data_IF_703374167312
#
_entry.id   IF_703374167312
#
_cell.length_a   1.000
_cell.length_b   1.000
_cell.length_c   1.000
_cell.angle_alpha   90.00
_cell.angle_beta   90.00
_cell.angle_gamma   90.00
#
_symmetry.space_group_name_H-M   'P 1'
#
loop_
_entity.id
_entity.type
_entity.pdbx_description
1 polymer ?
#
# COMPACT_ATOMS: atom_id res chain seq x y z
N UNK A 1 17.27 -4.26 22.84
CA UNK A 1 16.54 -2.87 22.63
C UNK A 1 16.92 -1.88 24.23
N UNK A 2 17.27 -1.01 23.92
CA UNK A 2 17.51 -0.22 25.11
C UNK A 2 16.85 0.22 25.28
N UNK A 3 16.01 -0.04 26.85
CA UNK A 3 14.93 0.24 27.42
C UNK A 3 15.21 1.68 27.98
N UNK A 4 14.44 3.16 27.27
CA UNK A 4 14.57 4.34 27.86
C UNK A 4 13.49 4.19 28.85
N UNK A 5 14.23 3.96 30.23
CA UNK A 5 13.76 4.24 31.61
C UNK A 5 13.49 6.13 31.68
N UNK A 6 12.18 6.56 31.12
CA UNK A 6 11.89 7.50 31.64
C UNK A 6 11.81 7.99 33.39
N UNK A 7 12.77 8.99 33.84
CA UNK A 7 12.47 8.82 35.08
C UNK A 7 11.11 9.57 35.35
N UNK A 8 10.54 8.76 36.91
CA UNK A 8 9.61 9.23 37.47
C UNK A 8 8.83 10.51 37.65
N UNK A 9 8.11 11.06 36.16
CA UNK A 9 7.57 12.79 36.54
C UNK A 9 7.22 12.63 37.98
N UNK A 10 7.81 13.13 38.71
CA UNK A 10 7.49 13.63 39.94
C UNK A 10 5.85 14.60 39.80
N UNK A 11 5.17 14.36 40.41
CA UNK A 11 3.85 15.33 40.53
C UNK A 11 4.41 16.10 40.58
N UNK A 12 3.99 17.46 39.81
CA UNK A 12 4.79 18.88 40.42
C UNK A 12 3.37 19.38 41.30
N UNK A 13 3.89 19.33 42.65
CA UNK A 13 2.70 19.57 43.30
C UNK A 13 2.25 21.03 43.30
N UNK A 14 2.26 21.72 42.43
CA UNK A 14 1.51 23.38 42.06
C UNK A 14 0.89 23.53 41.82
N UNK A 15 0.02 23.85 42.89
CA UNK A 15 -1.39 24.54 42.43
C UNK A 15 -2.70 23.53 42.73
N UNK A 16 -2.86 23.01 43.27
CA UNK A 16 -4.56 23.23 43.95
C UNK A 16 -5.22 24.66 43.93
N UNK A 17 -5.63 25.24 43.06
CA UNK A 17 -6.02 26.32 42.13
C UNK A 17 -7.10 26.10 43.81
N UNK A 18 -7.35 26.74 44.64
CA UNK A 18 -8.69 26.77 45.89
C UNK A 18 -10.05 27.05 44.38
N UNK A 19 -10.54 25.85 44.03
CA UNK A 19 -11.88 26.39 43.14
C UNK A 19 -12.70 27.12 43.76
N UNK A 20 -13.20 28.54 43.36
CA UNK A 20 -14.40 29.00 44.11
C UNK A 20 -15.44 28.49 43.42
N UNK A 21 -16.58 27.68 44.37
CA UNK A 21 -17.79 27.76 44.78
C UNK A 21 -18.90 27.36 43.71
N UNK A 22 -18.72 29.35 42.79
CA UNK A 22 -19.57 29.98 42.52
C UNK A 22 -18.43 30.35 41.81
N UNK A 23 -19.17 29.86 40.22
CA UNK A 23 -17.86 31.19 39.07
C UNK A 23 -19.02 32.02 38.07
N UNK A 24 -18.73 33.12 38.01
CA UNK A 24 -19.73 34.15 37.04
C UNK A 24 -19.89 32.88 35.53
N UNK A 25 -21.11 33.28 34.70
CA UNK A 25 -20.70 32.86 33.35
C UNK A 25 -19.55 33.78 32.59
N UNK A 26 -19.45 34.72 32.84
CA UNK A 26 -18.37 34.97 31.43
C UNK A 26 -17.18 34.40 32.28
N UNK A 27 -16.54 34.58 33.49
CA UNK A 27 -15.50 33.93 33.58
C UNK A 27 -15.64 32.32 33.00
N UNK A 28 -16.32 31.85 33.32
CA UNK A 28 -15.87 30.39 32.69
C UNK A 28 -16.07 30.47 31.34
N UNK A 29 -16.35 31.26 30.02
CA UNK A 29 -16.29 31.64 29.33
C UNK A 29 -14.92 31.64 28.72
N UNK A 30 -14.58 33.12 29.71
CA UNK A 30 -13.16 32.95 29.44
C UNK A 30 -11.64 32.36 29.86
N UNK A 31 -12.35 31.83 30.57
CA UNK A 31 -11.31 29.89 31.19
C UNK A 31 -11.14 28.91 30.24
N UNK A 32 -12.45 28.80 29.77
CA UNK A 32 -12.66 27.99 28.52
C UNK A 32 -12.59 28.34 27.07
N UNK A 33 -12.02 29.63 27.17
CA UNK A 33 -11.36 30.12 25.54
C UNK A 33 -10.10 29.65 25.97
N UNK A 34 -9.22 30.32 26.89
CA UNK A 34 -7.71 30.51 27.72
C UNK A 34 -7.19 28.61 27.58
N UNK A 35 -8.08 27.96 28.18
CA UNK A 35 -7.87 26.54 27.63
C UNK A 35 -7.86 26.01 26.71
N UNK A 36 -8.97 26.19 25.66
CA UNK A 36 -9.44 25.70 23.94
C UNK A 36 -7.46 26.22 23.48
N UNK A 37 -7.55 27.22 23.87
CA UNK A 37 -6.30 27.59 22.50
C UNK A 37 -4.96 27.12 23.32
N UNK A 38 -4.71 26.88 24.60
CA UNK A 38 -3.68 26.34 25.32
C UNK A 38 -3.94 24.76 24.55
N UNK A 39 -5.00 24.11 24.38
CA UNK A 39 -5.14 22.37 24.46
C UNK A 39 -4.49 23.17 22.72
N UNK A 40 -5.20 23.73 22.10
CA UNK A 40 -5.19 23.61 20.17
C UNK A 40 -3.46 23.75 19.96
N UNK A 41 -3.14 24.67 20.71
CA UNK A 41 -1.50 24.69 20.62
C UNK A 41 -0.70 23.78 20.85
N UNK A 42 -0.63 23.23 22.11
CA UNK A 42 -0.02 22.45 22.46
C UNK A 42 -0.30 20.31 21.49
N UNK A 43 -1.50 20.82 20.86
CA UNK A 43 -2.13 19.49 19.87
C UNK A 43 -1.21 19.94 18.68
N UNK A 44 -1.00 21.28 18.20
CA UNK A 44 -0.29 21.23 17.27
C UNK A 44 1.23 21.35 17.49
N UNK A 45 2.24 21.66 18.57
CA UNK A 45 2.98 21.32 18.88
C UNK A 45 3.62 19.66 18.51
N UNK A 46 2.78 19.00 19.48
CA UNK A 46 2.48 17.47 19.70
C UNK A 46 2.81 16.86 17.59
N UNK A 47 1.88 17.48 16.67
CA UNK A 47 1.62 16.74 15.66
C UNK A 47 3.27 17.46 14.85
N UNK A 48 3.75 19.01 15.30
CA UNK A 48 4.65 19.04 14.38
C UNK A 48 6.70 17.80 15.33
N UNK A 49 6.04 17.89 16.13
CA UNK A 49 7.01 16.68 16.76
C UNK A 49 6.98 15.36 16.56
N UNK A 50 5.73 14.93 15.95
CA UNK A 50 5.60 13.79 15.77
C UNK A 50 5.88 13.32 13.98
N UNK A 51 5.70 14.82 13.82
CA UNK A 51 5.93 14.87 12.06
C UNK A 51 7.59 15.09 12.11
N UNK A 52 8.54 15.63 12.50
CA UNK A 52 10.24 15.41 12.51
C UNK A 52 10.17 14.15 13.39
N UNK A 53 9.59 13.24 14.26
CA UNK A 53 10.29 11.84 14.52
C UNK A 53 9.76 11.10 13.21
N UNK A 54 8.83 11.13 12.13
CA UNK A 54 8.14 10.49 11.26
C UNK A 54 9.40 10.48 10.13
N UNK A 55 9.89 12.07 9.76
CA UNK A 55 10.68 12.72 8.93
C UNK A 55 12.61 11.40 9.42
N UNK A 56 12.60 12.17 10.81
CA UNK A 56 13.98 11.51 10.98
C UNK A 56 14.32 9.60 11.47
N UNK A 57 12.97 9.05 11.34
CA UNK A 57 12.91 7.53 10.76
C UNK A 57 13.22 7.16 9.38
N UNK A 58 12.42 8.16 8.51
CA UNK A 58 12.58 8.03 7.09
C UNK A 58 14.25 8.18 6.81
N UNK A 59 14.62 9.04 6.71
CA UNK A 59 16.30 9.37 6.75
C UNK A 59 16.95 8.49 7.58
N UNK A 60 16.85 7.91 8.59
CA UNK A 60 17.54 7.16 9.25
C UNK A 60 17.48 5.85 8.20
N UNK A 61 16.14 5.55 8.11
CA UNK A 61 16.10 4.19 7.53
C UNK A 61 16.76 4.33 6.13
N UNK A 62 16.95 5.70 5.12
CA UNK A 62 17.75 5.74 4.14
C UNK A 62 19.11 5.61 4.00
N UNK A 63 19.61 6.06 5.08
CA UNK A 63 20.83 6.26 5.51
C UNK A 63 21.40 4.85 5.52
N UNK A 64 21.25 4.11 6.49
CA UNK A 64 21.48 2.78 6.60
C UNK A 64 20.90 2.05 5.10
N UNK A 65 20.11 1.90 4.68
CA UNK A 65 19.77 1.37 3.35
C UNK A 65 21.06 1.62 2.13
N UNK A 66 21.50 3.23 2.09
CA UNK A 66 22.36 3.36 1.42
C UNK A 66 23.79 3.08 1.88
N UNK A 67 24.29 3.11 3.03
CA UNK A 67 25.50 2.17 3.97
C UNK A 67 25.43 0.49 3.51
N UNK A 68 24.21 0.09 4.12
CA UNK A 68 24.35 -1.63 3.52
C UNK A 68 24.92 -1.98 2.30
N UNK A 69 23.79 -0.89 1.05
CA UNK A 69 23.83 -1.43 -0.18
C UNK A 69 25.57 -0.95 -0.47
N UNK A 70 26.30 0.00 -0.09
CA UNK A 70 27.51 0.22 -0.16
C UNK A 70 28.54 -0.86 0.59
N UNK A 71 28.11 -1.35 1.40
CA UNK A 71 29.21 -2.76 2.08
C UNK A 71 28.99 -4.30 1.14
N UNK A 72 27.46 -3.96 0.69
CA UNK A 72 27.36 -5.31 0.04
C UNK A 72 28.17 -5.00 -1.17
N UNK A 73 28.26 -3.96 -1.73
CA UNK A 73 28.90 -3.76 -3.62
C UNK A 73 30.12 -3.66 -2.88
N UNK A 74 30.72 -3.50 -1.87
CA UNK A 74 32.47 -3.85 -1.35
C UNK A 74 32.14 -5.14 -1.37
N UNK A 75 31.55 -6.11 -0.88
CA UNK A 75 31.68 -7.43 -0.57
C UNK A 75 31.55 -7.96 -2.10
N UNK A 76 30.73 -7.82 -2.50
CA UNK A 76 30.33 -8.21 -4.26
C UNK A 76 31.89 -7.80 -5.43
N UNK A 77 32.04 -6.78 -5.27
CA UNK A 77 33.17 -6.46 -5.61
C UNK A 77 34.61 -6.72 -4.93
N UNK A 78 34.69 -7.38 -3.72
CA UNK A 78 35.95 -8.29 -3.44
C UNK A 78 36.47 -9.05 -4.12
N UNK A 79 37.00 -8.57 -5.03
CA UNK A 79 37.84 -9.38 -5.83
C UNK A 79 37.54 -10.71 -6.18
N UNK A 80 36.23 -11.03 -7.30
CA UNK A 80 35.85 -12.45 -7.87
C UNK A 80 37.77 -12.51 -9.12
N UNK A 81 38.70 -12.09 -8.68
CA UNK A 81 40.03 -12.32 -9.16
C UNK A 81 40.31 -13.32 -8.62
N UNK A 82 40.45 -14.53 -9.14
CA UNK A 82 41.05 -16.16 -8.82
C UNK A 82 42.63 -16.35 -7.99
N UNK A 83 43.07 -14.71 -7.95
CA UNK A 83 44.18 -14.49 -7.49
C UNK A 83 44.07 -13.70 -6.09
N UNK A 84 43.39 -13.88 -5.10
CA UNK A 84 42.99 -13.34 -3.54
C UNK A 84 44.90 -12.71 -3.26
N UNK A 85 46.07 -13.01 -3.50
CA UNK A 85 46.80 -12.30 -2.97
C UNK A 85 47.74 -11.92 -3.68
N UNK A 86 47.45 -11.34 -5.38
CA UNK A 86 48.16 -11.10 -6.24
C UNK A 86 49.52 -11.12 -6.35
N UNK A 87 49.62 -12.60 -6.34
CA UNK A 87 50.65 -13.41 -6.95
C UNK A 87 50.52 -14.29 -8.03
N UNK A 88 51.03 -14.49 -9.16
CA UNK A 88 51.09 -15.21 -9.92
C UNK A 88 50.46 -16.92 -9.74
N UNK A 89 49.17 -17.54 -9.70
CA UNK A 89 49.45 -18.91 -9.09
C UNK A 89 49.67 -19.86 -10.56
N UNK A 90 50.09 -20.89 -10.36
CA UNK A 90 50.57 -22.03 -11.69
C UNK A 90 49.23 -22.07 -12.37
N UNK A 91 48.54 -21.98 -13.27
CA UNK A 91 47.65 -22.67 -13.91
C UNK A 91 47.21 -24.05 -13.56
N UNK A 92 48.42 -24.99 -13.26
CA UNK A 92 48.14 -26.42 -13.49
C UNK A 92 47.62 -26.57 -12.03
N UNK A 93 47.85 -25.82 -10.91
CA UNK A 93 47.72 -26.51 -9.36
C UNK A 93 45.84 -26.88 -9.43
N UNK A 94 45.77 -28.06 -8.65
CA UNK A 94 44.52 -28.59 -8.13
C UNK A 94 43.69 -27.85 -7.64
N UNK A 95 44.06 -27.17 -6.65
CA UNK A 95 43.45 -25.66 -6.07
C UNK A 95 42.71 -24.68 -6.86
N UNK A 96 43.19 -24.48 -7.86
CA UNK A 96 43.23 -23.14 -8.65
C UNK A 96 41.92 -24.06 -9.76
N UNK A 97 42.18 -24.99 -9.95
CA UNK A 97 40.76 -25.93 -10.86
C UNK A 97 39.52 -25.71 -10.09
N UNK A 98 39.63 -26.31 -8.85
CA UNK A 98 38.60 -26.26 -7.56
C UNK A 98 38.17 -25.22 -7.13
N UNK A 99 38.82 -24.06 -7.51
CA UNK A 99 38.54 -22.75 -7.31
C UNK A 99 37.83 -22.34 -8.41
N UNK A 100 37.98 -22.98 -9.57
CA UNK A 100 37.48 -22.26 -10.53
C UNK A 100 36.11 -23.00 -11.15
N UNK A 101 36.41 -24.30 -10.88
CA UNK A 101 34.91 -25.00 -11.30
C UNK A 101 33.69 -24.46 -9.91
N UNK A 102 33.91 -24.06 -8.87
CA UNK A 102 33.06 -23.66 -7.60
C UNK A 102 32.61 -22.30 -8.19
N UNK A 103 33.34 -21.21 -8.82
CA UNK A 103 33.34 -20.07 -9.20
C UNK A 103 31.72 -20.00 -10.25
N UNK A 104 32.04 -21.00 -11.27
CA UNK A 104 31.50 -20.76 -12.74
C UNK A 104 30.35 -21.48 -11.96
N UNK A 105 30.40 -22.76 -11.06
CA UNK A 105 28.89 -22.96 -10.71
C UNK A 105 28.05 -22.11 -9.44
N UNK A 106 28.56 -21.34 -9.16
CA UNK A 106 28.22 -20.24 -8.22
C UNK A 106 27.86 -19.09 -9.37
N UNK A 107 27.81 -18.56 -10.43
CA UNK A 107 27.59 -17.89 -11.55
C UNK A 107 26.23 -18.63 -12.17
N UNK A 108 26.30 -20.02 -12.73
CA UNK A 108 25.29 -20.84 -13.21
C UNK A 108 24.16 -21.04 -12.25
N UNK A 109 24.47 -20.95 -10.76
CA UNK A 109 23.52 -21.18 -9.94
C UNK A 109 22.85 -19.73 -9.85
N UNK A 110 23.21 -18.58 -9.71
CA UNK A 110 22.58 -17.40 -9.47
C UNK A 110 22.12 -17.16 -10.66
N UNK A 111 22.81 -17.33 -11.98
CA UNK A 111 21.85 -17.41 -13.22
C UNK A 111 20.38 -18.04 -13.48
N UNK A 112 20.28 -19.06 -12.76
CA UNK A 112 19.31 -19.80 -12.39
C UNK A 112 18.78 -19.43 -11.93
N UNK A 113 19.14 -19.00 -10.86
CA UNK A 113 18.03 -18.04 -9.67
C UNK A 113 17.16 -16.83 -10.24
N UNK A 114 17.97 -15.90 -10.69
CA UNK A 114 18.04 -15.23 -11.17
C UNK A 114 16.34 -15.18 -12.76
N UNK A 115 16.67 -16.04 -13.45
CA UNK A 115 15.94 -17.23 -14.49
C UNK A 115 14.62 -17.15 -13.78
N UNK A 116 14.50 -18.14 -12.71
CA UNK A 116 13.28 -18.88 -12.25
C UNK A 116 13.00 -17.79 -11.36
N UNK A 117 13.34 -16.22 -10.70
CA UNK A 117 12.55 -15.25 -10.38
C UNK A 117 11.71 -14.53 -11.27
N UNK A 118 12.61 -14.39 -12.53
CA UNK A 118 12.00 -13.79 -13.78
C UNK A 118 10.46 -14.33 -14.18
N UNK A 119 10.86 -15.66 -14.57
CA UNK A 119 9.32 -16.61 -15.01
C UNK A 119 8.66 -16.65 -14.02
N UNK A 120 8.99 -16.08 -12.75
CA UNK A 120 7.51 -16.27 -11.52
C UNK A 120 7.18 -15.18 -11.75
N UNK A 121 7.61 -13.75 -11.70
CA UNK A 121 7.13 -12.69 -12.38
C UNK A 121 6.38 -12.40 -13.56
N UNK A 122 6.46 -13.00 -14.47
CA UNK A 122 6.06 -13.21 -15.58
C UNK A 122 4.76 -14.04 -15.35
N UNK A 123 4.91 -15.13 -14.91
CA UNK A 123 3.81 -16.20 -14.44
C UNK A 123 2.38 -15.41 -13.39
N UNK A 124 3.02 -14.67 -12.74
CA UNK A 124 2.11 -14.04 -11.39
C UNK A 124 1.36 -12.83 -12.65
N UNK A 125 2.41 -12.29 -13.46
CA UNK A 125 1.49 -11.32 -14.20
C UNK A 125 0.47 -11.73 -15.26
N UNK A 126 0.81 -12.81 -15.80
CA UNK A 126 -0.04 -13.33 -16.45
C UNK A 126 -1.60 -13.95 -16.06
N UNK A 127 -1.36 -14.42 -14.81
CA UNK A 127 -2.26 -14.74 -13.71
C UNK A 127 -3.31 -13.43 -13.57
N UNK A 128 -2.52 -12.36 -12.82
CA UNK A 128 -3.00 -11.26 -12.66
C UNK A 128 -3.91 -10.51 -13.92
N UNK A 129 -3.49 -10.40 -15.38
CA UNK A 129 -4.08 -9.89 -16.64
C UNK A 129 -5.39 -11.18 -16.31
N UNK A 130 -5.33 -12.15 -16.31
CA UNK A 130 -6.06 -13.27 -16.17
C UNK A 130 -7.96 -13.01 -15.59
N UNK A 131 -7.09 -12.94 -13.90
CA UNK A 131 -7.77 -12.49 -13.06
C UNK A 131 -8.59 -10.94 -13.47
N UNK A 132 -8.12 -10.48 -14.19
CA UNK A 132 -8.49 -8.56 -14.55
C UNK A 132 -9.97 -9.02 -15.52
N UNK A 133 -9.51 -9.92 -16.42
CA UNK A 133 -10.35 -10.01 -17.70
C UNK A 133 -11.63 -10.51 -16.95
N UNK A 134 -11.37 -11.85 -16.20
CA UNK A 134 -12.66 -12.59 -15.27
C UNK A 134 -13.25 -11.60 -14.65
N UNK A 135 -12.75 -10.89 -13.98
CA UNK A 135 -13.72 -9.40 -13.10
C UNK A 135 -14.52 -8.70 -13.96
N UNK A 136 -14.09 -8.39 -15.10
CA UNK A 136 -14.37 -7.44 -16.23
C UNK A 136 -15.45 -8.51 -16.76
N UNK A 137 -15.53 -9.29 -16.97
CA UNK A 137 -16.43 -10.27 -17.63
C UNK A 137 -17.84 -10.49 -16.43
N UNK A 138 -17.08 -10.58 -15.05
CA UNK A 138 -18.24 -11.01 -13.75
C UNK A 138 -18.79 -9.79 -13.28
N UNK A 139 -18.16 -8.56 -13.86
CA UNK A 139 -18.71 -6.82 -13.21
C UNK A 139 -19.87 -6.59 -14.69
N UNK A 140 -19.32 -6.78 -15.64
CA UNK A 140 -20.72 -6.71 -16.84
C UNK A 140 -21.85 -7.79 -16.71
N UNK A 141 -21.79 -8.65 -16.50
CA UNK A 141 -22.86 -9.74 -16.16
C UNK A 141 -23.87 -9.44 -15.18
N UNK A 142 -22.65 -9.12 -14.02
CA UNK A 142 -23.46 -8.49 -13.09
C UNK A 142 -24.32 -6.88 -12.89
N UNK A 143 -24.06 -6.08 -13.94
CA UNK A 143 -24.79 -5.09 -14.18
C UNK A 143 -25.79 -5.48 -14.95
N UNK A 144 -25.47 -6.26 -16.08
CA UNK A 144 -26.88 -6.79 -17.19
C UNK A 144 -27.86 -7.53 -16.26
N UNK A 145 -27.65 -8.16 -14.90
CA UNK A 145 -28.65 -8.99 -13.80
C UNK A 145 -29.29 -7.53 -13.31
N UNK A 146 -28.46 -6.68 -12.40
CA UNK A 146 -28.77 -5.44 -12.14
C UNK A 146 -29.73 -4.48 -13.33
N UNK A 147 -29.82 -4.86 -14.60
CA UNK A 147 -30.49 -3.78 -14.91
C UNK A 147 -32.05 -5.01 -15.30
N UNK A 148 -31.73 -6.50 -15.36
CA UNK A 148 -32.62 -6.97 -15.28
C UNK A 148 -33.69 -6.79 -14.18
N UNK A 149 -32.85 -6.74 -13.12
CA UNK A 149 -34.09 -6.56 -11.59
C UNK A 149 -34.74 -5.39 -11.99
N UNK A 150 -33.80 -4.17 -12.71
CA UNK A 150 -34.63 -2.81 -12.76
C UNK A 150 -35.92 -2.97 -13.31
N UNK A 151 -35.58 -3.92 -14.66
CA UNK A 151 -36.49 -3.63 -15.88
C UNK A 151 -38.07 -4.45 -14.90
N UNK A 152 -37.45 -5.79 -14.55
CA UNK A 152 -38.47 -6.68 -13.75
C UNK A 152 -39.36 -6.11 -13.11
N UNK A 153 -38.80 -5.07 -11.87
CA UNK A 153 -39.49 -4.19 -10.81
C UNK A 153 -40.13 -3.40 -11.65
N UNK A 154 -39.88 -2.43 -12.66
CA UNK A 154 -40.86 -1.78 -13.38
C UNK A 154 -41.78 -1.78 -14.09
N UNK A 155 -42.02 -3.16 -14.61
CA UNK A 155 -42.70 -4.29 -14.99
C UNK A 155 -43.77 -4.49 -13.70
N UNK A 156 -43.33 -5.38 -12.68
CA UNK A 156 -44.10 -4.92 -11.95
C UNK A 156 -44.89 -3.84 -10.74
N UNK A 157 -44.33 -2.57 -11.12
CA UNK A 157 -44.99 -1.28 -10.49
C UNK A 157 -45.92 -1.23 -11.45
N UNK A 158 -45.31 -1.32 -12.77
CA UNK A 158 -46.85 -0.63 -14.01
C UNK A 158 -48.18 -2.14 -13.69
N UNK A 159 -47.74 -3.14 -13.36
CA UNK A 159 -48.61 -4.60 -13.30
C UNK A 159 -49.46 -3.99 -11.96
N UNK A 160 -48.51 -3.69 -11.12
CA UNK A 160 -49.35 -3.26 -9.79
C UNK A 160 -49.76 -2.05 -9.73
N UNK A 161 -50.23 -0.82 -10.99
CA UNK A 161 -51.04 0.28 -10.87
C UNK A 161 -51.81 -0.43 -11.99
N UNK A 162 -51.80 -1.29 -12.65
CA UNK A 162 -52.84 -1.46 -13.37
C UNK A 162 -54.04 -2.11 -12.47
N UNK A 163 -53.64 -3.18 -11.72
CA UNK A 163 -53.57 -4.06 -10.63
C UNK A 163 -55.37 -2.56 -9.80
N UNK A 164 -54.53 -1.72 -9.66
CA UNK A 164 -55.00 -0.68 -8.66
C UNK A 164 -56.05 -0.16 -9.71
N UNK A 165 -56.23 0.22 -10.61
CA UNK A 165 -56.37 0.54 -11.59
C UNK A 165 -58.33 -0.56 -12.00
N UNK A 166 -58.09 -1.18 -12.36
CA UNK A 166 -58.88 -2.31 -12.18
C UNK A 166 -59.59 -2.78 -10.62
N UNK A 167 -59.43 -1.93 -9.64
CA UNK A 167 -60.05 -2.15 -8.13
C UNK A 167 -59.54 -3.44 -7.48
N UNK A 168 -58.33 -4.16 -8.09
CA UNK A 168 -58.31 -5.25 -7.42
C UNK A 168 -58.04 -5.30 -5.85
N UNK A 169 -58.04 -6.30 -5.50
CA UNK A 169 -57.46 -6.48 -3.83
C UNK A 169 -56.13 -6.45 -3.94
N UNK A 170 -55.04 -5.70 -3.72
CA UNK A 170 -53.63 -5.12 -3.91
C UNK A 170 -53.06 -6.12 -3.20
N UNK A 171 -53.52 -6.42 -1.57
CA UNK A 171 -52.65 -7.34 -0.59
C UNK A 171 -53.22 -8.82 -1.14
N UNK A 172 -54.10 -9.41 -1.90
CA UNK A 172 -54.10 -10.60 -2.51
C UNK A 172 -53.86 -10.89 -3.75
N UNK A 173 -53.77 -9.56 -4.86
CA UNK A 173 -52.48 -9.22 -6.05
C UNK A 173 -51.10 -10.09 -5.42
N UNK A 174 -50.97 -8.79 -4.53
CA UNK A 174 -48.97 -8.75 -3.96
C UNK A 174 -48.44 -10.17 -3.32
N UNK A 175 -49.51 -11.12 -3.16
CA UNK A 175 -49.41 -12.54 -2.60
C UNK A 175 -49.13 -13.65 -3.86
N UNK A 176 -50.08 -13.03 -5.23
CA UNK A 176 -49.74 -14.14 -6.26
C UNK A 176 -48.60 -13.34 -7.12
N UNK A 177 -48.54 -12.23 -6.91
CA UNK A 177 -47.43 -11.51 -7.90
C UNK A 177 -46.15 -10.88 -7.17
N UNK A 178 -45.71 -11.57 -6.17
CA UNK A 178 -44.03 -11.37 -5.44
C UNK A 178 -43.02 -10.21 -6.20
N UNK A 179 -43.01 -9.16 -5.29
CA UNK A 179 -42.20 -8.04 -6.20
C UNK A 179 -41.20 -8.45 -6.58
N UNK A 180 -40.33 -8.76 -7.61
CA UNK A 180 -39.16 -9.46 -8.13
C UNK A 180 -38.03 -9.05 -6.96
N UNK A 181 -37.11 -9.50 -6.36
CA UNK A 181 -36.17 -10.16 -5.20
C UNK A 181 -34.77 -9.96 -5.75
N UNK A 182 -33.57 -9.80 -5.37
CA UNK A 182 -32.53 -9.09 -5.67
C UNK A 182 -31.63 -10.81 -5.42
N UNK A 183 -32.69 -11.51 -4.47
CA UNK A 183 -32.54 -13.08 -4.18
C UNK A 183 -32.21 -14.06 -4.73
N UNK A 184 -33.28 -13.95 -6.07
CA UNK A 184 -33.86 -14.87 -6.92
C UNK A 184 -32.42 -15.22 -7.34
N UNK A 185 -32.64 -16.42 -7.70
CA UNK A 185 -31.18 -16.83 -8.84
C UNK A 185 -30.94 -16.25 -10.37
N UNK A 186 -32.09 -15.16 -11.13
CA UNK A 186 -31.64 -14.94 -12.58
C UNK A 186 -30.82 -13.26 -11.99
N UNK A 187 -31.46 -12.67 -10.67
CA UNK A 187 -30.90 -11.46 -10.01
C UNK A 187 -29.46 -11.48 -9.05
N UNK A 188 -29.75 -12.54 -8.56
CA UNK A 188 -28.24 -12.86 -8.08
C UNK A 188 -27.25 -12.69 -8.77
N UNK A 189 -26.11 -11.44 -7.58
CA UNK A 189 -24.88 -11.27 -7.98
C UNK A 189 -24.00 -12.49 -8.06
N UNK A 190 -23.12 -12.74 -9.10
CA UNK A 190 -21.98 -13.37 -9.34
C UNK A 190 -21.11 -13.51 -7.93
N UNK A 191 -20.47 -14.27 -7.22
CA UNK A 191 -19.30 -14.14 -6.37
C UNK A 191 -18.02 -13.67 -6.95
N UNK A 192 -17.48 -13.14 -6.15
CA UNK A 192 -16.06 -12.49 -6.06
C UNK A 192 -15.09 -13.54 -6.37
N UNK A 193 -14.45 -13.38 -7.64
CA UNK A 193 -13.51 -14.16 -7.88
C UNK A 193 -12.06 -14.01 -6.64
N UNK A 194 -11.41 -14.85 -6.30
CA UNK A 194 -10.49 -14.64 -5.49
C UNK A 194 -9.00 -14.29 -5.92
N UNK A 195 -8.28 -12.95 -6.02
CA UNK A 195 -7.45 -12.68 -6.31
C UNK A 195 -6.32 -13.51 -6.56
N UNK A 196 -5.52 -13.73 -7.73
CA UNK A 196 -3.82 -14.80 -7.25
C UNK A 196 -3.07 -14.03 -6.20
N UNK A 197 -2.58 -14.59 -5.10
CA UNK A 197 -1.94 -13.76 -4.14
C UNK A 197 -0.44 -14.19 -4.86
N UNK A 198 0.38 -13.23 -4.78
CA UNK A 198 1.90 -13.99 -4.89
C UNK A 198 2.35 -15.05 -4.06
N UNK A 199 3.29 -15.84 -4.62
CA UNK A 199 4.30 -16.75 -3.34
C UNK A 199 4.94 -16.25 -2.69
N UNK A 200 4.54 -16.22 -1.17
CA UNK A 200 4.96 -15.52 -0.67
C UNK A 200 6.69 -15.41 -0.17
N UNK A 201 7.34 -16.41 -1.28
CA UNK A 201 8.59 -16.98 -1.47
C UNK A 201 9.34 -15.88 -1.90
N UNK A 202 8.43 -15.05 -2.61
CA UNK A 202 9.62 -13.72 -3.57
C UNK A 202 10.08 -12.72 -2.44
N UNK A 203 11.31 -12.68 -1.86
CA UNK A 203 11.82 -11.84 -1.04
C UNK A 203 12.03 -10.74 -2.26
N UNK A 204 11.19 -9.67 -1.54
CA UNK A 204 10.90 -8.48 -2.11
C UNK A 204 12.37 -8.07 -1.91
N UNK A 205 13.64 -8.31 -3.21
CA UNK A 205 14.44 -6.86 -3.36
C UNK A 205 13.93 -5.96 -3.68
N UNK A 206 13.77 -4.99 -2.30
CA UNK A 206 13.49 -3.56 -3.05
C UNK A 206 15.26 -3.10 -3.84
N UNK A 207 15.31 -4.12 -4.95
CA UNK A 207 16.08 -3.33 -5.75
C UNK A 207 15.43 -1.70 -6.24
N UNK A 208 15.59 -0.86 -5.15
CA UNK A 208 15.64 0.32 -5.74
C UNK A 208 15.93 0.82 -6.54
N UNK A 209 14.83 0.67 -8.05
CA UNK A 209 14.47 1.21 -9.10
C UNK A 209 15.88 2.87 -9.25
N UNK A 210 16.97 2.65 -9.21
CA UNK A 210 17.57 3.75 -10.12
C UNK A 210 17.10 4.20 -11.15
N UNK A 211 16.90 5.12 -10.95
CA UNK A 211 16.35 6.76 -11.29
C UNK A 211 17.77 6.89 -11.91
N UNK A 212 18.14 6.35 -13.16
CA UNK A 212 19.18 7.13 -13.99
C UNK A 212 19.46 8.66 -13.99
N UNK A 213 19.97 9.32 -13.09
CA UNK A 213 19.98 10.91 -12.66
C UNK A 213 20.66 11.12 -13.58
N UNK A 214 21.61 10.12 -14.23
CA UNK A 214 22.77 10.78 -15.82
C UNK A 214 21.93 11.33 -16.98
N UNK A 215 20.52 11.13 -17.20
CA UNK A 215 19.63 11.36 -18.13
C UNK A 215 18.00 12.48 -17.44
N UNK A 216 18.75 13.37 -16.38
CA UNK A 216 17.65 14.45 -16.52
C UNK A 216 18.82 15.05 -17.25
N UNK A 217 18.04 15.42 -18.83
CA UNK A 217 18.36 17.21 -19.67
C UNK A 217 17.74 18.07 -18.90
N UNK A 218 18.38 18.74 -18.03
CA UNK A 218 18.25 20.07 -17.63
C UNK A 218 17.49 21.19 -18.78
N UNK A 219 16.31 20.18 -18.90
CA UNK A 219 15.46 21.54 -20.10
C UNK A 219 15.12 23.05 -19.69
N UNK A 220 16.42 23.56 -18.92
CA UNK A 220 15.83 25.03 -18.79
C UNK A 220 16.18 25.72 -20.31
N UNK A 221 15.05 25.17 -21.18
CA UNK A 221 14.57 26.07 -22.59
C UNK A 221 14.17 27.87 -21.68
N UNK A 222 14.91 28.85 -21.10
CA UNK A 222 14.87 30.22 -20.92
C UNK A 222 13.72 30.70 -22.45
N UNK A 223 12.83 30.29 -22.43
CA UNK A 223 11.47 31.31 -23.34
C UNK A 223 11.86 32.63 -22.75
N UNK A 224 12.99 33.18 -23.49
CA UNK A 224 13.05 34.77 -24.05
C UNK A 224 11.74 34.93 -24.65
N UNK A 225 10.24 35.57 -24.00
CA UNK A 225 9.50 36.45 -24.25
C UNK A 225 10.19 37.71 -25.01
N UNK A 226 10.90 37.67 -26.11
CA UNK A 226 10.76 39.21 -26.95
C UNK A 226 9.78 39.00 -27.96
N UNK A 227 9.01 40.05 -27.92
CA UNK A 227 8.80 41.78 -28.86
C UNK A 227 7.24 41.65 -28.68
N UNK A 228 7.08 43.07 -28.39
CA UNK A 228 6.12 44.37 -29.02
C UNK A 228 4.89 43.73 -28.16
#
# INVERSE_FOLDING_TARGET
MPTLELSPIKPNNTVHLKMKKTYRKEEVEKTLLEKDTEIKYLKGTMMQQQAVLVLQNLYTRKVRQQLHTKEEKGKKKANQKLTHDGLGKVLTMPELIEEAEALEKAQEDAAQEKEDRRQGRLEHATRMTEWKVQMEERDTENERRRNLLKEAVQEWEEARVAAKRAKQVLKQWEKKNPKPLQKWPQFTRLPAIPKPKATSNQVVDDDGEHIDVENVVDSDEDVKDDDD
#
